data_IF_528339227750
#
_entry.id   IF_528339227750
#
_cell.length_a   1.000
_cell.length_b   1.000
_cell.length_c   1.000
_cell.angle_alpha   90.00
_cell.angle_beta   90.00
_cell.angle_gamma   90.00
#
_symmetry.space_group_name_H-M   'P 1'
#
loop_
_entity.id
_entity.type
_entity.pdbx_description
1 polymer ?
#
# COMPACT_ATOMS: atom_id res chain seq x y z
N UNK A 1 -19.41 -4.68 27.37
CA UNK A 1 -18.35 -5.29 26.32
C UNK A 1 -17.68 -4.72 24.95
N UNK A 2 -18.89 -4.34 24.13
CA UNK A 2 -18.58 -3.71 22.86
C UNK A 2 -17.60 -3.13 22.73
N UNK A 3 -17.88 -2.01 23.54
CA UNK A 3 -16.83 -0.69 23.79
C UNK A 3 -15.00 -1.28 23.60
N UNK A 4 -15.03 -2.07 24.72
CA UNK A 4 -13.58 -2.70 24.96
C UNK A 4 -13.28 -3.62 23.60
N UNK A 5 -14.22 -4.85 22.85
CA UNK A 5 -13.58 -4.83 21.26
C UNK A 5 -13.36 -3.87 20.06
N UNK A 6 -14.07 -2.56 20.47
CA UNK A 6 -14.37 -1.87 19.24
C UNK A 6 -12.62 -1.56 19.09
N UNK A 7 -12.15 -0.91 20.50
CA UNK A 7 -10.97 -0.13 21.07
C UNK A 7 -9.60 -1.18 20.39
N UNK A 8 -9.77 -2.73 20.88
CA UNK A 8 -9.26 -3.63 20.35
C UNK A 8 -8.59 -4.17 19.41
N UNK A 9 -9.85 -3.98 18.59
CA UNK A 9 -9.82 -4.48 17.40
C UNK A 9 -8.94 -3.12 16.03
N UNK A 10 -9.78 -1.69 16.74
CA UNK A 10 -8.61 -0.56 16.19
C UNK A 10 -6.88 -0.48 16.52
N UNK A 11 -6.88 -0.76 17.66
CA UNK A 11 -5.31 -1.03 18.07
C UNK A 11 -4.66 -2.33 17.21
N UNK A 12 -5.28 -3.16 17.24
CA UNK A 12 -4.82 -4.64 16.33
C UNK A 12 -4.45 -4.27 14.81
N UNK A 13 -5.89 -3.52 14.31
CA UNK A 13 -5.06 -3.50 13.16
C UNK A 13 -4.23 -2.26 12.74
N UNK A 14 -4.05 -1.23 13.35
CA UNK A 14 -2.95 -0.21 13.74
C UNK A 14 -1.31 -1.14 13.36
N UNK A 15 -1.47 -2.14 14.34
CA UNK A 15 -0.73 -2.90 14.90
C UNK A 15 -0.10 -3.74 13.44
N UNK A 16 -0.98 -4.31 13.02
CA UNK A 16 -0.72 -5.37 11.24
C UNK A 16 -0.45 -4.15 10.28
N UNK A 17 -1.14 -2.80 10.16
CA UNK A 17 -0.46 -2.21 9.08
C UNK A 17 1.02 -1.48 9.55
N UNK A 18 1.43 -1.48 10.77
CA UNK A 18 2.94 -0.74 10.88
C UNK A 18 3.75 -2.46 10.54
N UNK A 19 3.54 -3.00 11.00
CA UNK A 19 4.18 -4.26 10.76
C UNK A 19 4.20 -4.45 9.54
N UNK A 20 2.86 -4.54 8.54
CA UNK A 20 3.53 -4.76 7.41
C UNK A 20 3.91 -3.35 6.39
N UNK A 21 3.91 -2.45 6.97
CA UNK A 21 4.96 -0.75 6.22
C UNK A 21 6.16 -1.68 6.97
N UNK A 22 6.70 -1.87 7.97
CA UNK A 22 8.31 -1.84 7.84
C UNK A 22 8.56 -2.88 7.27
N UNK A 23 8.07 -4.15 7.00
CA UNK A 23 8.09 -5.25 6.21
C UNK A 23 8.42 -4.58 4.72
N UNK A 24 7.77 -3.72 4.04
CA UNK A 24 7.26 -3.33 2.80
C UNK A 24 6.40 -4.27 1.80
N UNK A 25 5.26 -5.19 3.07
CA UNK A 25 4.33 -6.10 2.51
C UNK A 25 2.91 -5.64 1.52
N UNK A 26 3.22 -4.85 0.59
CA UNK A 26 2.52 -4.66 -0.02
C UNK A 26 1.25 -5.44 -0.39
N UNK A 27 1.31 -6.39 -0.86
CA UNK A 27 -0.13 -7.78 -0.63
C UNK A 27 -0.96 -7.42 0.78
N UNK A 28 -0.26 -7.28 2.14
CA UNK A 28 -0.31 -7.53 3.42
C UNK A 28 -1.46 -6.08 3.79
N UNK A 29 -0.54 -5.18 3.17
CA UNK A 29 -1.11 -4.14 3.46
C UNK A 29 -2.46 -3.96 2.72
N UNK A 30 -2.79 -4.17 1.55
CA UNK A 30 -4.32 -4.57 1.21
C UNK A 30 -5.04 -4.95 1.37
N UNK A 31 -4.72 -6.35 2.41
CA UNK A 31 -5.33 -6.95 2.79
C UNK A 31 -6.09 -6.43 4.83
N UNK A 32 -4.71 -5.96 5.04
CA UNK A 32 -5.37 -4.62 6.30
C UNK A 32 -5.89 -3.64 5.82
N UNK A 33 -5.69 -2.93 4.86
CA UNK A 33 -6.71 -1.80 4.59
C UNK A 33 -8.34 -2.33 4.09
N UNK A 34 -8.65 -3.65 3.32
CA UNK A 34 -9.94 -3.75 3.46
C UNK A 34 -10.30 -4.05 4.89
N UNK A 35 -9.73 -4.94 5.66
CA UNK A 35 -10.45 -4.58 7.28
C UNK A 35 -10.22 -3.45 8.12
N UNK A 36 -9.95 -2.76 8.00
CA UNK A 36 -9.69 -1.34 8.06
C UNK A 36 -10.83 -1.15 7.67
N UNK A 37 -11.59 -0.96 6.35
CA UNK A 37 -12.51 -0.45 6.08
C UNK A 37 -13.42 -1.19 6.33
N UNK A 38 -13.57 -2.52 6.46
CA UNK A 38 -14.87 -3.29 7.48
C UNK A 38 -15.09 -2.98 8.84
N UNK A 39 -13.83 -2.47 9.50
CA UNK A 39 -13.92 -2.21 11.04
C UNK A 39 -14.52 -1.01 10.69
N UNK A 40 -14.10 0.29 10.18
CA UNK A 40 -14.99 1.59 9.89
C UNK A 40 -16.22 1.43 9.89
N UNK A 41 -16.56 0.73 8.82
CA UNK A 41 -18.54 0.48 8.54
C UNK A 41 -19.30 -0.21 9.50
N UNK A 42 -18.89 -0.99 10.58
CA UNK A 42 -19.03 -1.44 11.54
C UNK A 42 -18.82 -0.36 12.88
N UNK A 43 -18.22 0.59 13.08
CA UNK A 43 -18.17 1.31 14.00
C UNK A 43 -19.08 2.91 13.63
N UNK A 44 -18.80 3.15 12.43
CA UNK A 44 -20.10 4.01 11.54
C UNK A 44 -21.65 4.55 12.23
N UNK A 45 -21.86 2.46 12.40
CA UNK A 45 -23.48 2.53 12.76
C UNK A 45 -23.17 2.44 14.07
N UNK A 46 -22.62 2.44 15.10
CA UNK A 46 -22.99 2.67 16.92
C UNK A 46 -23.00 4.12 16.58
N UNK A 47 -23.95 4.32 17.75
CA UNK A 47 -24.40 5.71 18.21
C UNK A 47 -23.33 7.07 19.40
N UNK A 48 -22.52 6.23 19.40
CA UNK A 48 -21.63 6.96 20.16
C UNK A 48 -20.38 6.05 20.48
N UNK A 49 -18.78 6.72 20.20
CA UNK A 49 -17.64 6.33 20.49
C UNK A 49 -17.14 6.84 21.84
N UNK A 50 -16.45 6.01 22.81
CA UNK A 50 -15.40 6.47 23.81
C UNK A 50 -14.46 7.35 23.07
N UNK A 51 -13.93 8.04 24.19
CA UNK A 51 -12.87 8.96 23.65
C UNK A 51 -11.37 7.88 23.45
N UNK A 52 -11.32 6.92 24.12
CA UNK A 52 -10.66 6.05 23.72
C UNK A 52 -9.92 5.40 22.46
N UNK A 53 -11.52 5.04 21.88
CA UNK A 53 -11.89 4.36 20.54
C UNK A 53 -11.57 5.78 19.76
N UNK A 54 -12.00 7.04 19.90
CA UNK A 54 -12.09 7.87 18.85
C UNK A 54 -10.30 8.64 18.79
N UNK A 55 -9.86 8.25 20.08
CA UNK A 55 -8.57 8.28 19.86
C UNK A 55 -7.49 7.01 19.08
N UNK A 56 -7.85 6.15 18.97
CA UNK A 56 -6.91 5.12 18.62
C UNK A 56 -7.72 5.32 16.60
N UNK A 57 -8.51 5.13 16.49
CA UNK A 57 -9.50 5.94 14.81
C UNK A 57 -7.91 6.61 14.53
N UNK A 58 -8.09 8.03 14.88
CA UNK A 58 -7.07 8.82 14.99
C UNK A 58 -5.80 8.40 14.71
N UNK A 59 -5.14 7.63 15.56
CA UNK A 59 -3.62 6.96 15.46
C UNK A 59 -4.19 6.30 13.95
N UNK A 60 -4.77 5.10 13.81
CA UNK A 60 -5.00 4.57 12.71
C UNK A 60 -5.12 5.59 11.51
N UNK A 61 -5.85 6.28 11.44
CA UNK A 61 -5.96 7.15 10.41
C UNK A 61 -4.59 8.00 9.85
N UNK A 62 -3.43 8.14 10.67
CA UNK A 62 -2.96 9.05 10.97
C UNK A 62 -1.98 7.86 9.82
N UNK A 63 -1.60 6.51 10.62
CA UNK A 63 -0.41 5.64 10.08
C UNK A 63 -1.35 5.31 8.37
N UNK A 64 -2.26 4.99 8.99
CA UNK A 64 -2.86 4.95 6.80
C UNK A 64 -2.30 6.25 6.13
N UNK A 65 -2.36 7.62 6.43
CA UNK A 65 -2.27 8.56 5.63
C UNK A 65 -0.64 8.33 5.50
N UNK A 66 0.13 7.83 6.12
CA UNK A 66 1.69 7.37 5.90
C UNK A 66 1.42 5.82 4.66
N UNK A 67 1.05 4.71 4.82
CA UNK A 67 0.67 4.14 4.52
C UNK A 67 0.54 4.37 2.85
N UNK A 68 -0.96 4.85 2.69
CA UNK A 68 -1.08 5.64 1.32
C UNK A 68 0.40 6.64 0.34
N UNK A 69 1.02 7.53 1.55
CA UNK A 69 2.13 7.78 0.87
C UNK A 69 3.31 7.04 0.35
N UNK A 70 3.26 5.93 1.02
CA UNK A 70 4.52 4.87 1.07
C UNK A 70 3.94 3.77 -0.30
N UNK A 71 2.91 3.99 -0.47
CA UNK A 71 2.17 3.24 -1.60
C UNK A 71 2.34 3.16 -2.62
N UNK A 72 2.53 4.99 -2.85
CA UNK A 72 2.33 5.96 -3.67
C UNK A 72 4.01 6.24 -4.85
N UNK A 73 4.98 6.30 -3.43
CA UNK A 73 6.19 5.68 -3.79
C UNK A 73 6.51 4.89 -4.46
N UNK A 74 6.37 3.60 -4.20
CA UNK A 74 6.46 2.44 -4.63
C UNK A 74 5.87 2.25 -6.11
N UNK A 75 4.47 2.84 -6.17
CA UNK A 75 3.96 2.87 -7.45
C UNK A 75 5.20 3.51 -8.29
N UNK A 76 5.64 4.55 -8.12
CA UNK A 76 6.53 5.10 -9.09
C UNK A 76 7.69 4.57 -9.37
N UNK A 77 8.89 3.93 -8.03
CA UNK A 77 9.32 3.03 -8.07
C UNK A 77 9.21 1.91 -9.28
N UNK A 78 8.33 1.07 -9.41
CA UNK A 78 8.07 0.39 -10.17
C UNK A 78 7.45 0.72 -11.63
N UNK A 79 6.80 2.27 -11.63
CA UNK A 79 7.23 2.76 -12.80
C UNK A 79 7.95 3.12 -13.60
N UNK A 80 8.84 3.52 -13.12
CA UNK A 80 10.60 3.66 -12.83
C UNK A 80 11.15 2.94 -13.73
N UNK A 81 11.09 1.40 -13.01
CA UNK A 81 11.72 0.13 -13.34
C UNK A 81 11.19 -0.48 -14.75
N UNK A 82 9.81 0.03 -15.01
CA UNK A 82 9.02 -0.51 -15.93
C UNK A 82 9.81 0.40 -17.39
N UNK A 83 10.13 1.54 -16.77
CA UNK A 83 10.30 2.33 -18.14
C UNK A 83 11.55 1.82 -18.60
N UNK A 84 12.84 1.66 -17.61
CA UNK A 84 13.70 1.52 -18.22
C UNK A 84 14.14 0.00 -18.85
N UNK A 85 13.56 -0.90 -18.64
CA UNK A 85 13.07 -2.13 -19.17
C UNK A 85 12.76 -1.50 -20.39
N UNK A 86 11.72 -0.88 -21.10
CA UNK A 86 11.32 -0.54 -22.02
C UNK A 86 11.90 -0.08 -22.82
N UNK A 87 12.97 0.97 -22.73
CA UNK A 87 13.91 1.73 -23.18
C UNK A 87 15.35 0.54 -23.36
N UNK A 88 15.45 -0.33 -22.50
CA UNK A 88 16.69 -1.19 -22.49
C UNK A 88 16.12 -2.51 -23.72
N UNK A 89 14.80 -2.83 -23.95
CA UNK A 89 14.75 -3.17 -24.89
C UNK A 89 14.42 -2.81 -26.48
N UNK A 90 13.77 -1.49 -26.45
CA UNK A 90 14.29 -0.76 -27.85
C UNK A 90 15.54 -0.35 -27.80
N UNK A 91 16.47 -0.09 -27.01
CA UNK A 91 17.87 0.03 -27.55
C UNK A 91 17.99 -1.50 -27.68
N UNK A 92 17.85 -2.69 -27.35
CA UNK A 92 18.31 -3.95 -28.22
C UNK A 92 18.54 -3.90 -29.08
N UNK A 93 16.77 -3.72 -29.99
CA UNK A 93 16.67 -4.04 -31.06
C UNK A 93 17.07 -3.10 -32.25
N UNK A 94 17.09 -1.53 -31.65
CA UNK A 94 18.15 -0.91 -32.25
C UNK A 94 19.64 -1.67 -33.08
N UNK A 95 20.44 -2.31 -32.10
CA UNK A 95 21.45 -2.61 -32.02
C UNK A 95 20.97 -3.70 -33.40
N UNK A 96 20.42 -4.87 -32.87
CA UNK A 96 20.04 -5.87 -33.56
C UNK A 96 19.66 -5.57 -35.06
N UNK A 97 19.02 -4.61 -35.47
CA UNK A 97 18.80 -4.31 -36.74
C UNK A 97 19.42 -3.53 -37.52
N UNK A 98 20.77 -2.94 -37.09
CA UNK A 98 22.09 -2.40 -37.13
C UNK A 98 22.82 -3.35 -38.11
N UNK A 99 22.94 -4.73 -37.36
CA UNK A 99 23.65 -5.72 -37.42
C UNK A 99 23.36 -6.33 -38.03
N UNK A 100 21.45 -6.59 -38.55
CA UNK A 100 21.20 -7.06 -39.79
C UNK A 100 21.34 -6.19 -41.52
N UNK A 101 21.29 -5.01 -40.99
CA UNK A 101 22.07 -3.72 -42.46
C UNK A 101 22.98 -3.92 -42.61
N UNK A 102 24.44 -4.46 -41.94
CA UNK A 102 25.81 -4.65 -41.88
C UNK A 102 26.30 -6.19 -42.94
N UNK A 103 25.45 -7.22 -42.41
CA UNK A 103 25.86 -8.62 -42.76
C UNK A 103 25.23 -8.48 -44.21
N UNK A 104 24.12 -7.46 -44.94
CA UNK A 104 23.74 -7.81 -46.21
C UNK A 104 23.79 -7.08 -46.55
N UNK A 105 25.37 -6.61 -46.61
CA UNK A 105 26.26 -6.06 -47.91
C UNK A 105 26.98 -6.88 -48.17
#
# INVERSE_FOLDING_TARGET
MQRASELRALQQLHGQLAEALEQGDWARIGEVDALIRACLQLLAGLPSLSDETRAAKQRLQQLHGQARVACAEECERVRRLLLTHLEYAEGRSAYLRVDLYQEGR
#
